data_IF_232714403763
#
_entry.id   IF_232714403763
#
_cell.length_a   1.000
_cell.length_b   1.000
_cell.length_c   1.000
_cell.angle_alpha   90.00
_cell.angle_beta   90.00
_cell.angle_gamma   90.00
#
_symmetry.space_group_name_H-M   'P 1'
#
loop_
_entity.id
_entity.type
_entity.pdbx_description
1 polymer ?
#
# COMPACT_ATOMS: atom_id res chain seq x y z
N UNK A 1 15.78 -10.18 15.56
CA UNK A 1 14.78 -9.84 15.03
C UNK A 1 13.95 -8.38 14.97
N UNK A 2 14.21 -7.52 15.95
CA UNK A 2 13.09 -6.83 16.08
C UNK A 2 13.80 -5.49 14.73
N UNK A 3 15.00 -5.59 15.07
CA UNK A 3 15.70 -4.79 13.76
C UNK A 3 15.80 -4.93 12.74
N UNK A 4 15.27 -6.37 12.42
CA UNK A 4 14.74 -6.37 10.35
C UNK A 4 13.40 -6.29 10.15
N UNK A 5 13.03 -5.96 11.46
CA UNK A 5 10.94 -6.11 11.10
C UNK A 5 11.26 -4.52 11.15
N UNK A 6 11.78 -3.30 12.11
CA UNK A 6 11.73 -1.94 11.83
C UNK A 6 12.20 -1.98 10.80
N UNK A 7 13.41 -1.86 9.88
CA UNK A 7 13.36 -1.96 8.50
C UNK A 7 12.30 -2.15 7.46
N UNK A 8 11.22 -2.71 7.59
CA UNK A 8 10.01 -2.83 6.67
C UNK A 8 8.79 -2.31 7.28
N UNK A 9 8.61 -1.80 8.57
CA UNK A 9 7.82 -0.78 9.16
C UNK A 9 7.23 0.55 8.01
N UNK A 10 7.84 1.07 7.40
CA UNK A 10 7.54 1.83 6.84
C UNK A 10 6.94 1.95 5.42
N UNK A 11 7.28 0.60 5.01
CA UNK A 11 6.77 0.04 3.36
C UNK A 11 5.35 -0.53 4.04
N UNK A 12 4.67 -0.24 5.15
CA UNK A 12 3.26 -1.21 5.57
C UNK A 12 2.56 -0.02 5.02
N UNK A 13 1.43 -0.30 4.27
CA UNK A 13 -0.08 0.59 4.36
C UNK A 13 -1.10 0.82 5.71
N UNK A 14 -0.27 0.88 6.91
CA UNK A 14 -1.36 0.81 8.02
C UNK A 14 -2.77 1.32 7.75
N UNK A 15 -2.25 2.75 7.08
CA UNK A 15 -3.61 3.24 7.17
C UNK A 15 -4.75 3.38 5.70
N UNK A 16 -4.56 2.11 5.32
CA UNK A 16 -5.35 1.48 4.29
C UNK A 16 -5.85 0.29 4.73
N UNK A 17 -5.58 -0.17 5.75
CA UNK A 17 -6.36 -1.30 6.62
C UNK A 17 -7.80 -0.86 6.81
N UNK A 18 -8.87 -1.98 7.20
CA UNK A 18 -9.94 -1.74 8.21
C UNK A 18 -9.40 -1.34 9.10
N UNK A 19 -10.26 -0.92 10.30
CA UNK A 19 -9.55 -1.01 11.46
C UNK A 19 -9.83 -2.14 12.72
N UNK A 20 -10.91 -3.02 11.77
CA UNK A 20 -10.70 -4.56 12.41
C UNK A 20 -9.29 -5.25 11.77
N UNK A 21 -8.92 -5.03 10.57
CA UNK A 21 -7.84 -5.67 10.30
C UNK A 21 -6.34 -5.11 11.77
N UNK A 22 -6.20 -4.13 11.69
CA UNK A 22 -5.19 -3.27 12.58
C UNK A 22 -5.39 -3.45 13.80
N UNK A 23 -6.98 -3.81 14.45
CA UNK A 23 -6.96 -4.19 15.78
C UNK A 23 -6.85 -6.07 15.80
N UNK A 24 -6.99 -6.69 15.08
CA UNK A 24 -6.75 -7.76 14.71
C UNK A 24 -5.44 -8.86 14.39
N UNK A 25 -4.96 -7.95 13.87
CA UNK A 25 -3.23 -8.19 13.08
C UNK A 25 -2.74 -7.93 13.45
N UNK A 26 -2.64 -6.20 13.30
CA UNK A 26 -1.46 -5.25 13.73
C UNK A 26 -0.99 -5.30 15.23
N UNK A 27 -2.11 -4.62 16.02
CA UNK A 27 -2.06 -4.19 17.35
C UNK A 27 -1.80 -5.59 18.43
N UNK A 28 -1.60 -6.50 18.19
CA UNK A 28 -1.03 -8.00 19.00
C UNK A 28 0.49 -7.15 19.00
N UNK A 29 1.08 -7.23 18.16
CA UNK A 29 2.69 -6.84 17.85
C UNK A 29 2.80 -5.40 18.04
N UNK A 30 2.57 -4.67 18.73
CA UNK A 30 2.25 -2.82 18.76
C UNK A 30 3.86 -2.82 19.43
N UNK A 31 4.30 -3.89 20.46
CA UNK A 31 5.67 -3.66 20.94
C UNK A 31 6.83 -3.51 19.94
N UNK A 32 6.37 -3.64 18.78
CA UNK A 32 7.69 -3.93 17.79
C UNK A 32 7.40 -2.39 16.66
N UNK A 33 6.26 -1.91 17.07
CA UNK A 33 6.09 -0.79 15.97
C UNK A 33 6.51 0.63 17.13
N UNK A 34 7.00 1.53 16.55
CA UNK A 34 7.42 2.55 17.23
C UNK A 34 5.76 3.52 18.02
N UNK A 35 6.09 4.06 19.13
CA UNK A 35 5.28 3.96 20.03
C UNK A 35 4.25 5.13 19.88
N UNK A 36 5.08 5.91 19.24
CA UNK A 36 4.22 7.40 18.27
C UNK A 36 3.38 6.80 17.52
N UNK A 37 4.08 5.70 16.83
CA UNK A 37 3.20 5.44 15.34
C UNK A 37 2.05 4.76 15.72
N UNK A 38 1.71 4.10 16.77
CA UNK A 38 0.67 3.39 17.53
C UNK A 38 -0.17 4.49 17.87
N UNK A 39 0.19 5.04 18.34
CA UNK A 39 -0.97 6.15 19.23
C UNK A 39 -2.01 6.60 18.01
N UNK A 40 -1.02 7.27 17.56
CA UNK A 40 -1.18 8.05 15.59
C UNK A 40 -2.23 7.01 15.12
N UNK A 41 -2.17 5.72 15.01
CA UNK A 41 -2.55 4.48 14.27
C UNK A 41 -4.10 3.82 14.98
N UNK A 42 -4.06 4.31 16.18
CA UNK A 42 -5.25 3.87 16.99
C UNK A 42 -6.33 5.09 16.92
N UNK A 43 -5.56 6.36 17.18
CA UNK A 43 -6.41 7.88 16.64
C UNK A 43 -7.05 7.71 15.56
N UNK A 44 -6.39 7.41 14.77
CA UNK A 44 -6.95 7.22 13.57
C UNK A 44 -7.94 6.37 12.59
N UNK A 45 -8.02 4.61 13.60
CA UNK A 45 -8.57 3.64 13.58
C UNK A 45 -10.15 4.10 14.30
N UNK A 46 -10.04 4.76 15.59
CA UNK A 46 -10.87 5.35 16.08
C UNK A 46 -11.84 6.42 16.17
N UNK A 47 -11.12 7.43 15.13
CA UNK A 47 -12.39 8.54 14.73
C UNK A 47 -13.17 8.29 13.53
N UNK A 48 -13.63 8.42 13.60
CA UNK A 48 -14.42 8.29 12.09
C UNK A 48 -14.30 9.29 10.99
N UNK A 49 -13.75 10.14 11.36
CA UNK A 49 -13.81 11.16 10.40
C UNK A 49 -12.72 12.59 10.49
N UNK A 50 -11.83 12.48 10.90
CA UNK A 50 -10.60 13.44 11.28
C UNK A 50 -9.83 13.09 10.05
N UNK A 51 -9.68 13.75 8.80
CA UNK A 51 -8.18 13.62 7.39
C UNK A 51 -7.48 14.24 9.20
N UNK A 52 -6.59 13.04 9.07
CA UNK A 52 -4.95 13.42 9.76
C UNK A 52 -4.03 13.61 8.62
N UNK A 53 -3.64 14.80 9.18
CA UNK A 53 -2.53 15.47 8.20
C UNK A 53 -1.25 14.90 8.08
N UNK A 54 -1.57 13.39 7.94
CA UNK A 54 -0.31 12.76 7.95
C UNK A 54 -0.32 12.24 6.57
N UNK A 55 1.38 12.41 6.12
CA UNK A 55 1.54 11.66 4.97
C UNK A 55 1.28 10.57 4.68
N UNK A 56 -0.01 10.17 4.42
CA UNK A 56 -0.27 9.16 4.01
C UNK A 56 0.23 8.23 2.61
N UNK A 57 0.88 7.02 2.89
CA UNK A 57 1.40 6.76 1.40
C UNK A 57 0.69 6.26 1.20
N UNK A 58 0.54 6.44 -0.60
CA UNK A 58 -0.75 5.93 -1.45
C UNK A 58 -0.67 4.57 -1.69
N UNK A 59 -1.67 3.88 -1.60
CA UNK A 59 -1.88 2.57 -1.98
C UNK A 59 -1.38 1.67 -2.86
N UNK A 60 -0.74 0.48 -2.87
CA UNK A 60 0.29 0.00 -3.72
C UNK A 60 -0.70 -0.36 -5.06
N UNK A 61 -1.86 -0.78 -5.32
CA UNK A 61 -2.73 -0.64 -6.39
C UNK A 61 -3.55 0.47 -5.89
N UNK A 62 -3.44 1.32 -6.75
CA UNK A 62 -4.85 2.29 -7.09
C UNK A 62 -5.61 2.00 -7.81
N UNK A 63 -6.99 1.76 -7.81
CA UNK A 63 -7.75 1.72 -8.86
C UNK A 63 -7.67 3.22 -9.56
N UNK A 64 -7.30 3.42 -10.76
CA UNK A 64 -6.82 4.17 -11.66
C UNK A 64 -8.35 4.13 -12.22
N UNK A 65 -9.25 5.25 -12.25
CA UNK A 65 -10.55 5.09 -13.43
C UNK A 65 -9.88 5.41 -14.78
N UNK A 66 -8.87 4.73 -15.15
CA UNK A 66 -8.62 5.38 -16.63
C UNK A 66 -8.80 3.99 -17.27
N UNK A 67 -9.54 4.08 -18.29
CA UNK A 67 -9.57 2.76 -19.33
C UNK A 67 -8.18 2.01 -19.98
N UNK A 68 -6.86 3.30 -20.08
CA UNK A 68 -5.72 2.56 -20.25
C UNK A 68 -4.71 2.01 -19.33
N UNK A 69 -4.67 2.77 -17.78
CA UNK A 69 -3.96 1.67 -17.02
C UNK A 69 -4.88 0.75 -16.13
N UNK A 70 -6.39 0.58 -16.62
CA UNK A 70 -7.14 -0.31 -15.69
C UNK A 70 -6.99 -1.55 -16.05
N UNK A 71 -7.16 -1.34 -17.98
CA UNK A 71 -6.74 -2.60 -18.66
C UNK A 71 -6.16 -3.32 -19.22
N UNK A 72 -6.04 -4.69 -18.05
CA UNK A 72 -4.90 -5.57 -18.68
C UNK A 72 -4.04 -5.52 -19.55
N UNK A 73 -4.86 -5.77 -20.94
CA UNK A 73 -3.89 -5.57 -22.19
C UNK A 73 -2.91 -4.06 -22.79
N UNK A 74 -3.11 -3.10 -22.17
CA UNK A 74 -2.36 -2.26 -22.15
C UNK A 74 -1.21 -2.36 -21.44
N UNK A 75 -1.63 -2.96 -20.04
CA UNK A 75 -0.43 -3.41 -19.08
C UNK A 75 1.06 -4.28 -19.73
N UNK A 76 -0.02 -5.14 -20.41
CA UNK A 76 0.90 -6.38 -21.32
C UNK A 76 1.23 -5.61 -22.34
N UNK A 77 1.05 -4.98 -23.00
CA UNK A 77 1.53 -3.83 -24.34
C UNK A 77 2.86 -3.20 -23.76
N UNK A 78 2.70 -2.43 -22.89
CA UNK A 78 3.56 -1.60 -22.32
C UNK A 78 4.92 -2.30 -21.50
N UNK A 79 4.93 -3.34 -21.05
CA UNK A 79 5.41 -4.27 -20.82
C UNK A 79 5.84 -5.15 -21.97
N UNK A 80 5.66 -5.49 -22.76
CA UNK A 80 6.49 -5.77 -24.20
C UNK A 80 7.10 -5.02 -24.29
N UNK A 81 6.75 -3.29 -24.74
CA UNK A 81 7.73 -2.74 -25.18
C UNK A 81 8.61 -2.62 -24.93
N UNK A 82 8.73 -2.81 -23.01
CA UNK A 82 9.93 -2.74 -22.20
C UNK A 82 10.91 -3.70 -22.26
N UNK A 83 9.94 -4.82 -21.93
CA UNK A 83 10.70 -6.63 -22.58
C UNK A 83 11.39 -6.29 -23.90
N UNK A 84 11.16 -5.46 -24.72
CA UNK A 84 11.98 -5.44 -26.43
C UNK A 84 11.03 -6.54 -26.96
N UNK A 85 9.89 -7.23 -26.16
CA UNK A 85 9.35 -8.55 -27.04
C UNK A 85 8.50 -7.82 -28.07
N UNK A 86 8.93 -7.02 -28.86
CA UNK A 86 8.62 -6.84 -30.46
C UNK A 86 8.67 -7.90 -31.33
N UNK A 87 7.11 -8.66 -31.15
CA UNK A 87 6.94 -9.59 -32.36
C UNK A 87 5.99 -8.46 -33.31
N UNK A 88 6.99 -7.86 -34.31
CA UNK A 88 6.76 -7.51 -35.68
C UNK A 88 7.49 -8.68 -37.11
N UNK A 89 6.38 -9.81 -36.44
CA UNK A 89 6.87 -10.55 -37.64
C UNK A 89 5.21 -11.19 -37.53
N UNK A 90 4.12 -10.26 -38.58
CA UNK A 90 3.09 -10.71 -38.95
C UNK A 90 2.95 -9.84 -40.17
N UNK A 91 3.36 -9.60 -41.51
CA UNK A 91 2.90 -9.46 -42.65
C UNK A 91 2.03 -10.33 -42.97
#
# INVERSE_FOLDING_TARGET
MERTIHKFIPFIRFYHMTSEDFLSKVYPFKVLIPKDMIDNLLAFHMKSDEKLNTNIIPPRSPEYDSILVNNKHYFALFSSWIEKKNDYSRV
#
